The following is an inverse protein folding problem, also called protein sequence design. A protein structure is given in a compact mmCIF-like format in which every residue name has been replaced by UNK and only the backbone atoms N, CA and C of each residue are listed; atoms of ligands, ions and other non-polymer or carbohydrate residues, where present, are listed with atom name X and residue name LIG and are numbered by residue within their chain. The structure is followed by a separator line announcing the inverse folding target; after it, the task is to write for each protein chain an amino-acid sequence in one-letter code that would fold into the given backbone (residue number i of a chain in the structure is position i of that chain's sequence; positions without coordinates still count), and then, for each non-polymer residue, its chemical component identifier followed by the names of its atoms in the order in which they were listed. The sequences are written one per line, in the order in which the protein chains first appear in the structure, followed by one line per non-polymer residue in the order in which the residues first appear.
data_IF_250552907897
#
_entry.id   IF_250552907897
#
_cell.length_a   1.000
_cell.length_b   1.000
_cell.length_c   1.000
_cell.angle_alpha   90.00
_cell.angle_beta   90.00
_cell.angle_gamma   90.00
#
_symmetry.space_group_name_H-M   'P 1'
#
loop_
_entity.id
_entity.type
_entity.pdbx_description
1 polymer ?
#
# COMPACT_ATOMS: atom_id res chain seq x y z
N UNK A 1 -38.82 11.24 49.78
CA UNK A 1 -38.48 10.18 49.11
C UNK A 1 -37.47 10.32 47.86
N UNK A 2 -38.17 11.53 47.68
CA UNK A 2 -37.11 12.00 45.77
C UNK A 2 -36.26 12.23 46.00
N UNK A 3 -35.67 13.20 46.82
CA UNK A 3 -34.45 14.11 47.50
C UNK A 3 -32.98 13.13 47.27
N UNK A 4 -33.41 11.63 48.20
CA UNK A 4 -32.53 10.87 48.25
C UNK A 4 -31.89 9.72 47.27
N UNK A 5 -33.35 9.67 46.45
CA UNK A 5 -32.91 8.52 44.97
C UNK A 5 -31.66 9.47 44.28
N UNK A 6 -31.88 10.81 43.89
CA UNK A 6 -31.31 11.80 42.86
C UNK A 6 -29.37 11.64 43.54
N UNK A 7 -29.24 11.52 45.16
CA UNK A 7 -27.98 11.87 45.51
C UNK A 7 -27.17 10.53 45.27
N UNK A 8 -27.81 9.46 45.37
CA UNK A 8 -27.09 7.99 44.85
C UNK A 8 -27.14 8.10 43.52
N UNK A 9 -28.10 8.03 42.66
CA UNK A 9 -27.45 8.31 41.45
C UNK A 9 -26.82 9.36 40.65
N UNK A 10 -26.44 10.34 41.67
CA UNK A 10 -25.03 11.35 41.25
C UNK A 10 -23.47 10.59 41.93
N UNK A 11 -24.32 9.62 43.05
CA UNK A 11 -22.89 9.38 43.32
C UNK A 11 -22.40 7.81 42.44
N UNK A 12 -23.29 7.63 42.15
CA UNK A 12 -22.72 5.80 41.20
C UNK A 12 -22.18 6.23 39.65
N UNK A 13 -23.17 7.74 39.48
CA UNK A 13 -22.41 8.19 38.11
C UNK A 13 -20.76 9.15 38.09
N UNK A 14 -20.74 9.55 39.57
CA UNK A 14 -19.38 10.49 40.38
C UNK A 14 -18.38 8.68 40.08
N UNK A 15 -19.16 7.42 40.66
CA UNK A 15 -17.70 6.64 40.64
C UNK A 15 -17.79 6.23 39.49
N UNK A 16 -19.09 6.07 38.32
CA UNK A 16 -18.44 5.63 36.85
C UNK A 16 -17.44 6.10 35.93
N UNK A 17 -17.60 7.80 36.37
CA UNK A 17 -16.52 8.59 35.69
C UNK A 17 -15.54 8.42 36.23
N UNK A 18 -15.24 7.72 37.74
CA UNK A 18 -13.54 7.75 38.30
C UNK A 18 -13.12 6.05 37.32
N UNK A 19 -14.20 5.39 37.64
CA UNK A 19 -13.44 4.26 36.75
C UNK A 19 -13.05 4.09 35.69
N UNK A 20 -13.93 4.81 35.03
CA UNK A 20 -13.29 5.16 33.20
C UNK A 20 -11.86 6.02 33.17
N UNK A 21 -11.30 6.47 34.11
CA UNK A 21 -9.95 6.82 33.74
C UNK A 21 -8.82 5.72 34.20
N UNK A 22 -9.35 4.98 33.09
CA UNK A 22 -7.64 4.07 32.70
C UNK A 22 -6.62 4.94 32.45
N UNK A 23 -6.21 5.11 33.29
CA UNK A 23 -4.38 6.01 32.91
C UNK A 23 -3.56 4.94 32.27
N UNK A 24 -4.25 5.04 30.86
CA UNK A 24 -3.14 4.16 30.18
C UNK A 24 -1.56 4.79 30.42
N UNK A 25 -1.05 4.07 31.33
CA UNK A 25 0.53 4.53 31.98
C UNK A 25 1.37 4.13 30.21
N UNK A 26 1.35 5.23 29.59
CA UNK A 26 2.08 5.59 28.88
C UNK A 26 3.72 4.35 28.61
N UNK A 27 3.96 4.66 27.72
CA UNK A 27 5.63 3.64 28.09
C UNK A 27 6.07 4.72 29.29
N UNK A 28 6.76 4.58 29.94
CA UNK A 28 7.78 5.31 30.55
C UNK A 28 8.65 6.31 29.89
N UNK A 29 8.19 7.60 30.46
CA UNK A 29 9.59 8.47 29.59
C UNK A 29 11.31 8.06 29.57
N UNK A 30 11.72 7.36 30.00
CA UNK A 30 12.61 6.28 29.91
C UNK A 30 13.15 5.51 28.83
N UNK A 31 11.99 5.17 28.31
CA UNK A 31 12.24 4.18 27.33
C UNK A 31 12.61 4.88 25.81
N UNK A 32 12.50 6.14 26.35
CA UNK A 32 12.71 7.00 25.06
C UNK A 32 14.34 8.54 25.31
N UNK A 33 14.90 7.73 26.22
CA UNK A 33 15.90 8.67 27.13
C UNK A 33 17.20 8.48 26.15
N UNK A 34 17.77 9.56 25.58
CA UNK A 34 19.18 9.68 25.14
C UNK A 34 20.01 8.78 24.95
N UNK A 35 19.65 7.52 25.93
CA UNK A 35 20.63 6.49 26.12
C UNK A 35 20.96 5.53 24.63
N UNK A 36 20.00 6.02 23.55
CA UNK A 36 19.88 5.33 22.19
C UNK A 36 21.04 5.63 21.28
N UNK A 37 21.98 6.89 21.60
CA UNK A 37 22.82 7.04 20.95
C UNK A 37 23.97 6.25 20.62
N UNK A 38 23.55 6.07 19.26
CA UNK A 38 24.84 5.02 18.23
C UNK A 38 26.00 5.69 18.08
N UNK A 39 27.24 5.80 18.65
CA UNK A 39 28.64 6.54 18.38
C UNK A 39 29.47 6.18 17.88
N UNK A 40 30.06 4.59 17.68
CA UNK A 40 30.98 4.06 17.08
C UNK A 40 30.78 2.85 16.40
N UNK A 41 29.92 2.61 15.43
CA UNK A 41 29.74 1.72 14.38
C UNK A 41 30.52 2.24 13.28
N UNK A 42 30.89 0.92 12.71
CA UNK A 42 31.54 0.76 11.06
C UNK A 42 30.29 0.61 10.42
N UNK A 43 30.89 0.54 8.83
CA UNK A 43 30.10 -0.21 7.98
C UNK A 43 30.39 -1.87 8.04
N UNK A 44 29.27 -2.46 7.98
CA UNK A 44 29.75 -3.80 7.71
C UNK A 44 28.49 -4.63 6.82
N UNK A 45 28.87 -5.45 6.28
CA UNK A 45 27.78 -6.91 5.81
C UNK A 45 27.31 -7.53 6.93
N UNK A 46 25.91 -7.29 6.98
CA UNK A 46 24.64 -7.80 7.50
C UNK A 46 24.11 -9.03 7.18
N UNK A 47 24.40 -9.42 6.15
CA UNK A 47 24.00 -10.95 5.22
C UNK A 47 24.68 -10.79 4.39
N UNK A 48 25.06 -12.54 3.80
CA UNK A 48 25.70 -13.17 2.41
C UNK A 48 25.03 -13.96 1.78
N UNK A 49 25.02 -14.18 0.72
CA UNK A 49 24.74 -15.64 0.08
C UNK A 49 25.56 -15.32 -1.47
N UNK A 50 25.19 -16.58 -2.14
CA UNK A 50 25.96 -17.03 -3.48
C UNK A 50 26.03 -15.82 -4.50
N UNK A 51 24.67 -14.90 -4.17
CA UNK A 51 24.95 -13.80 -5.37
C UNK A 51 24.74 -12.57 -4.80
N UNK A 52 25.03 -11.92 -3.96
CA UNK A 52 23.81 -10.95 -2.75
C UNK A 52 24.61 -10.69 -1.92
N UNK A 53 25.52 -9.75 -1.80
CA UNK A 53 25.87 -9.06 0.07
C UNK A 53 24.99 -8.07 0.42
N UNK A 54 23.72 -8.18 1.40
CA UNK A 54 23.71 -7.18 2.47
C UNK A 54 24.72 -6.59 3.50
N UNK A 55 24.22 -4.97 2.78
CA UNK A 55 24.83 -4.51 3.50
C UNK A 55 24.80 -3.01 4.53
N UNK A 56 25.18 -2.77 5.74
CA UNK A 56 24.98 -1.08 6.43
C UNK A 56 26.17 -0.29 6.31
N UNK A 57 25.84 0.99 5.47
CA UNK A 57 26.58 2.01 5.03
C UNK A 57 26.54 2.83 5.99
N UNK A 58 27.60 2.73 6.93
CA UNK A 58 27.25 4.17 8.06
C UNK A 58 27.47 4.98 7.62
N UNK A 59 28.51 5.55 6.74
CA UNK A 59 28.69 6.66 6.75
C UNK A 59 27.95 7.89 5.68
N UNK A 60 26.79 6.95 5.30
CA UNK A 60 25.84 7.49 4.08
C UNK A 60 24.49 6.93 4.74
N UNK A 61 24.45 6.13 5.96
CA UNK A 61 23.31 5.25 7.26
C UNK A 61 22.22 5.16 5.76
N UNK A 62 22.78 4.27 5.30
CA UNK A 62 21.72 3.33 4.19
C UNK A 62 22.23 1.82 3.71
N UNK A 63 21.07 1.11 3.49
CA UNK A 63 21.25 -0.40 3.01
C UNK A 63 21.68 -0.56 1.97
N UNK A 64 22.54 -1.18 1.82
CA UNK A 64 22.90 -1.34 0.05
C UNK A 64 22.77 -3.12 0.04
N UNK A 65 22.27 -3.32 -1.38
CA UNK A 65 21.74 -4.47 -1.89
C UNK A 65 22.99 -4.17 -3.02
N UNK A 66 24.28 -5.40 -2.64
CA UNK A 66 25.33 -5.74 -3.62
C UNK A 66 25.24 -6.83 -4.27
N UNK A 67 25.37 -6.62 -6.02
CA UNK A 67 25.30 -8.32 -6.75
C UNK A 67 26.70 -8.73 -6.65
N UNK A 68 26.84 -9.77 -6.23
CA UNK A 68 27.99 -10.40 -6.26
C UNK A 68 28.84 -10.74 -7.76
N UNK A 69 28.13 -10.79 -8.77
CA UNK A 69 28.33 -11.10 -10.02
C UNK A 69 29.07 -9.87 -11.03
N UNK A 70 28.90 -8.35 -10.69
CA UNK A 70 29.32 -7.64 -11.44
C UNK A 70 29.49 -6.56 -10.86
N UNK A 71 29.02 -6.28 -9.62
CA UNK A 71 29.30 -5.36 -8.56
C UNK A 71 28.12 -3.89 -7.67
N UNK A 72 27.16 -4.35 -9.13
CA UNK A 72 26.07 -3.56 -9.20
C UNK A 72 25.13 -3.02 -7.75
N UNK A 73 24.93 -2.07 -7.54
CA UNK A 73 24.47 -1.85 -6.15
C UNK A 73 22.76 -0.73 -6.28
N UNK A 74 21.91 -1.99 -5.93
CA UNK A 74 20.61 -1.03 -5.10
C UNK A 74 20.51 -0.61 -3.81
N UNK A 75 19.97 0.51 -3.68
CA UNK A 75 20.38 1.24 -1.98
C UNK A 75 18.71 1.59 -1.62
N UNK A 76 19.05 1.85 0.14
CA UNK A 76 17.56 2.75 0.09
C UNK A 76 17.91 4.51 0.15
N UNK A 77 18.96 5.01 -0.43
CA UNK A 77 19.28 6.50 -0.69
C UNK A 77 19.91 5.57 -1.99
N UNK A 78 19.72 5.74 -2.95
CA UNK A 78 20.50 6.28 -4.19
C UNK A 78 21.90 6.76 -4.42
N UNK A 79 22.90 6.40 -4.70
CA UNK A 79 24.55 6.64 -4.62
C UNK A 79 24.38 8.34 -5.78
N UNK A 80 23.83 8.79 -6.51
CA UNK A 80 24.02 9.96 -7.11
C UNK A 80 22.91 11.08 -6.04
N UNK A 81 22.20 10.61 -5.16
CA UNK A 81 22.26 11.49 -4.39
C UNK A 81 23.14 11.70 -3.17
N UNK A 82 24.22 11.13 -3.02
CA UNK A 82 25.31 11.12 -2.14
C UNK A 82 26.25 12.52 -2.65
N UNK A 83 26.14 13.00 -3.74
CA UNK A 83 26.81 14.20 -4.18
C UNK A 83 25.82 15.09 -4.28
N UNK A 84 26.03 15.79 -3.67
CA UNK A 84 25.71 17.67 -3.58
C UNK A 84 25.78 18.52 -5.52
N UNK A 85 24.51 17.92 -5.66
CA UNK A 85 23.71 18.81 -7.18
C UNK A 85 23.66 20.44 -6.78
N UNK A 86 24.17 21.16 -7.69
CA UNK A 86 23.87 22.57 -7.80
C UNK A 86 22.87 22.75 -9.34
N UNK A 87 22.47 24.13 -9.26
CA UNK A 87 21.35 24.34 -10.49
C UNK A 87 22.67 25.27 -10.74
N UNK A 88 22.17 26.14 -11.95
CA UNK A 88 23.03 27.35 -12.78
C UNK A 88 23.29 27.95 -11.56
N UNK A 89 22.59 28.65 -10.92
CA UNK A 89 22.74 29.91 -10.00
C UNK A 89 23.32 29.44 -8.40
N UNK A 90 23.79 28.11 -8.34
CA UNK A 90 24.43 27.38 -7.27
C UNK A 90 24.03 27.53 -5.91
N UNK A 91 22.72 26.59 -6.19
CA UNK A 91 21.93 26.54 -5.18
C UNK A 91 21.82 24.88 -4.99
N UNK A 92 22.04 24.24 -4.06
CA UNK A 92 21.96 23.22 -4.02
C UNK A 92 21.00 22.40 -4.16
N UNK A 93 20.59 21.61 -5.06
CA UNK A 93 18.98 21.39 -5.37
C UNK A 93 18.63 19.44 -5.15
N UNK A 94 19.73 18.69 -4.81
CA UNK A 94 19.66 17.63 -3.87
C UNK A 94 19.44 17.50 -2.44
N UNK A 95 19.53 19.02 -1.83
CA UNK A 95 19.41 19.15 -0.34
C UNK A 95 17.76 18.87 0.02
N UNK A 96 17.24 17.94 -0.32
CA UNK A 96 15.60 17.65 0.05
C UNK A 96 15.50 16.76 1.36
N UNK A 97 15.56 16.81 2.64
CA UNK A 97 14.96 15.96 3.54
C UNK A 97 13.96 14.60 3.35
N UNK A 98 13.10 14.69 2.17
CA UNK A 98 12.46 13.70 1.78
C UNK A 98 12.95 12.70 0.74
N UNK A 99 14.06 13.18 0.22
CA UNK A 99 15.23 12.30 -0.73
C UNK A 99 16.45 11.60 0.03
N UNK A 100 16.54 12.26 0.73
CA UNK A 100 17.57 11.63 1.90
C UNK A 100 16.89 10.12 2.87
N UNK A 101 15.87 9.63 2.31
CA UNK A 101 15.17 9.32 3.38
C UNK A 101 14.85 7.44 3.57
N UNK A 102 15.15 6.42 4.28
CA UNK A 102 15.02 4.88 3.84
C UNK A 102 13.36 5.07 4.66
N UNK A 103 12.88 5.91 5.24
CA UNK A 103 11.60 5.34 6.18
C UNK A 103 10.96 6.52 6.08
N UNK A 104 9.94 6.63 5.60
CA UNK A 104 8.77 7.71 5.89
C UNK A 104 7.70 7.24 6.95
N UNK A 105 7.45 8.43 7.95
CA UNK A 105 6.38 7.87 8.84
C UNK A 105 5.64 9.17 9.18
N UNK A 106 4.00 8.96 9.02
CA UNK A 106 3.20 9.72 9.14
C UNK A 106 2.41 9.54 10.33
N UNK A 107 2.55 10.19 11.48
CA UNK A 107 1.76 10.29 12.33
C UNK A 107 0.46 11.25 13.01
N UNK A 108 -0.18 11.08 13.79
CA UNK A 108 -1.25 12.27 14.05
C UNK A 108 -0.84 12.65 15.30
N UNK A 109 -0.60 14.07 15.32
CA UNK A 109 -0.70 15.02 16.03
C UNK A 109 -1.56 15.37 17.30
N UNK A 110 -1.58 14.54 18.18
CA UNK A 110 -2.70 15.01 19.36
C UNK A 110 -3.53 16.41 19.53
N UNK A 111 -2.25 17.12 18.98
CA UNK A 111 -3.18 19.04 19.36
C UNK A 111 -4.19 19.16 18.23
N UNK A 112 -3.60 19.26 17.34
CA UNK A 112 -4.02 19.60 16.63
C UNK A 112 -5.36 17.98 15.33
N UNK A 113 -4.96 16.82 15.71
CA UNK A 113 -5.77 15.74 14.93
C UNK A 113 -5.21 16.09 13.35
N UNK A 114 -4.07 16.20 13.31
CA UNK A 114 -3.61 16.43 11.88
C UNK A 114 -2.45 15.56 11.45
N UNK A 115 -2.11 15.05 10.49
CA UNK A 115 -1.34 13.95 9.73
C UNK A 115 -0.19 14.84 9.95
N UNK A 116 1.66 14.44 10.39
CA UNK A 116 2.35 15.09 10.41
C UNK A 116 3.85 14.03 9.46
N UNK A 117 4.68 14.27 9.34
CA UNK A 117 5.67 13.57 8.90
C UNK A 117 6.88 13.66 9.21
N UNK A 118 7.53 12.16 9.45
CA UNK A 118 8.72 12.33 10.29
C UNK A 118 9.70 11.47 9.26
N UNK A 119 11.39 11.95 8.77
CA UNK A 119 11.39 11.17 8.14
C UNK A 119 12.46 10.64 8.98
N UNK A 120 13.26 9.05 8.45
CA UNK A 120 14.17 8.60 9.26
C UNK A 120 15.48 8.69 9.39
N UNK A 121 16.11 9.06 8.19
CA UNK A 121 17.22 9.93 8.09
C UNK A 121 17.78 11.38 9.12
N UNK A 122 16.40 12.28 9.12
CA UNK A 122 16.77 13.58 9.81
C UNK A 122 16.08 13.53 11.05
N UNK A 123 15.01 12.91 11.73
CA UNK A 123 14.53 12.39 12.90
C UNK A 123 15.23 11.64 13.40
N UNK A 124 16.08 10.67 12.94
CA UNK A 124 16.22 9.38 13.84
C UNK A 124 17.84 9.29 13.08
N UNK A 125 18.40 8.81 12.27
CA UNK A 125 19.59 8.56 11.85
C UNK A 125 20.74 9.43 11.61
N UNK A 126 20.25 10.54 11.56
CA UNK A 126 21.73 11.83 11.76
C UNK A 126 21.92 11.93 13.03
N UNK A 127 20.50 11.91 13.97
CA UNK A 127 21.23 12.41 15.23
C UNK A 127 21.69 11.70 16.48
N UNK A 128 22.09 10.13 15.11
CA UNK A 128 22.17 8.78 15.89
C UNK A 128 21.40 8.18 17.08
N UNK A 129 20.06 8.74 16.92
CA UNK A 129 19.06 8.17 17.84
C UNK A 129 18.53 7.23 17.00
N UNK A 130 19.17 6.08 17.12
CA UNK A 130 19.06 4.50 16.57
C UNK A 130 19.55 2.95 17.29
N UNK A 131 18.87 2.48 17.05
CA UNK A 131 19.21 1.22 17.66
C UNK A 131 19.92 0.25 16.14
N UNK A 132 20.69 -1.09 15.78
CA UNK A 132 21.16 -1.97 15.07
C UNK A 132 21.26 -3.28 15.77
N UNK A 133 20.33 -4.03 14.95
CA UNK A 133 21.02 -5.49 15.70
C UNK A 133 20.77 -6.20 14.80
N UNK A 134 22.18 -7.41 14.19
CA UNK A 134 22.28 -8.29 13.64
C UNK A 134 21.21 -9.20 14.01
N UNK A 135 20.21 -9.64 12.63
CA UNK A 135 19.18 -10.63 12.93
C UNK A 135 19.58 -12.21 12.02
N UNK A 136 18.92 -13.21 12.38
CA UNK A 136 18.91 -13.97 11.04
C UNK A 136 18.89 -14.21 9.60
N UNK A 137 19.93 -13.69 8.89
CA UNK A 137 19.36 -13.32 7.13
C UNK A 137 19.77 -11.89 7.14
N UNK A 138 19.64 -10.90 8.07
CA UNK A 138 19.94 -9.43 7.74
C UNK A 138 20.08 -8.61 8.98
N UNK A 139 19.26 -7.90 9.20
CA UNK A 139 19.61 -6.46 9.79
C UNK A 139 18.16 -5.79 10.55
N UNK A 140 18.09 -5.37 11.46
CA UNK A 140 16.86 -4.76 12.19
C UNK A 140 17.63 -3.39 12.68
N UNK A 141 16.56 -2.40 12.09
CA UNK A 141 16.91 -0.56 12.20
C UNK A 141 15.75 -0.66 13.05
N UNK A 142 16.03 0.10 14.28
CA UNK A 142 15.24 0.57 15.33
C UNK A 142 15.24 2.45 15.01
N UNK A 143 14.23 2.75 14.65
CA UNK A 143 14.07 4.11 14.31
C UNK A 143 13.63 5.04 15.89
N UNK A 144 14.14 5.91 16.55
CA UNK A 144 13.69 6.96 17.48
C UNK A 144 13.60 7.80 17.20
N UNK A 145 12.11 8.77 17.43
CA UNK A 145 11.88 9.97 17.12
C UNK A 145 11.49 10.34 18.63
N UNK A 146 12.88 10.35 19.32
CA UNK A 146 12.64 10.66 21.01
C UNK A 146 11.57 11.93 21.28
N UNK A 147 11.87 13.06 20.62
CA UNK A 147 10.59 14.24 20.70
C UNK A 147 8.99 14.19 20.45
N UNK A 148 8.87 13.34 19.77
CA UNK A 148 7.49 12.90 19.52
C UNK A 148 7.00 11.30 20.28
N UNK A 149 7.80 10.39 20.70
CA UNK A 149 7.88 9.50 22.16
C UNK A 149 7.48 7.98 20.79
N UNK A 150 7.89 7.86 19.66
CA UNK A 150 8.03 6.65 18.56
C UNK A 150 9.17 6.14 18.40
N UNK A 151 9.19 4.97 18.54
CA UNK A 151 10.17 3.74 18.13
C UNK A 151 9.58 3.15 17.11
N UNK A 152 10.45 2.86 15.93
CA UNK A 152 10.03 1.68 14.30
C UNK A 152 10.88 1.09 14.65
N UNK A 153 10.87 -0.63 14.44
CA UNK A 153 11.29 -1.47 14.37
C UNK A 153 11.18 -1.42 12.73
N UNK A 154 12.52 -1.65 11.61
CA UNK A 154 12.35 -1.98 10.32
C UNK A 154 13.23 -3.37 10.50
N UNK A 155 13.08 -4.08 9.84
CA UNK A 155 13.75 -5.43 9.56
C UNK A 155 14.21 -5.04 8.13
N UNK A 156 15.64 -5.66 7.55
CA UNK A 156 15.68 -5.95 6.29
C UNK A 156 16.62 -7.21 6.25
N UNK A 157 15.99 -8.22 5.71
CA UNK A 157 16.21 -9.36 5.02
C UNK A 157 16.66 -9.87 3.71
N UNK A 158 17.81 -10.95 3.58
CA UNK A 158 18.51 -11.14 2.56
C UNK A 158 17.42 -12.18 2.02
N UNK A 159 17.21 -12.06 0.82
CA UNK A 159 16.53 -12.92 0.25
C UNK A 159 17.28 -13.54 -0.67
N UNK A 160 16.94 -14.96 -1.60
CA UNK A 160 17.85 -15.87 -2.65
C UNK A 160 18.10 -14.92 -4.16
N UNK A 161 17.23 -13.79 -3.79
CA UNK A 161 16.98 -13.20 -5.39
C UNK A 161 16.72 -11.54 -5.24
N UNK A 162 17.10 -10.81 -3.62
CA UNK A 162 16.82 -9.87 -3.80
C UNK A 162 16.46 -9.17 -2.01
N UNK A 163 15.97 -8.68 -1.28
CA UNK A 163 15.89 -8.20 -0.08
C UNK A 163 14.07 -8.15 0.20
N UNK A 164 13.43 -8.30 1.50
CA UNK A 164 12.90 -8.12 2.11
C UNK A 164 12.98 -6.78 3.26
N UNK A 165 12.00 -5.89 3.16
CA UNK A 165 11.76 -5.20 4.20
C UNK A 165 10.63 -4.74 4.42
N UNK A 166 10.63 -4.86 6.19
CA UNK A 166 9.68 -5.49 6.77
C UNK A 166 9.27 -4.63 8.46
N UNK A 167 8.08 -4.44 8.79
CA UNK A 167 7.68 -3.62 10.04
C UNK A 167 6.60 -4.68 10.73
N UNK A 168 6.48 -5.03 11.97
CA UNK A 168 5.63 -5.21 12.69
C UNK A 168 5.44 -4.51 13.34
N UNK A 169 3.76 -3.80 13.44
CA UNK A 169 3.18 -2.73 13.73
C UNK A 169 3.23 -3.01 15.15
N UNK A 170 3.17 -4.18 15.53
CA UNK A 170 2.83 -4.40 17.11
C UNK A 170 4.18 -4.21 17.94
N UNK A 171 5.28 -4.04 17.45
CA UNK A 171 6.45 -3.72 18.13
C UNK A 171 7.02 -2.30 17.85
N UNK A 172 6.09 -1.66 17.55
CA UNK A 172 5.84 0.06 17.71
C UNK A 172 5.37 0.20 18.23
N UNK A 173 6.52 1.20 19.31
CA UNK A 173 6.17 2.33 20.67
C UNK A 173 6.13 3.28 20.43
N UNK A 174 4.95 4.02 20.92
CA UNK A 174 3.95 4.89 20.32
C UNK A 174 3.78 5.70 21.99
N UNK A 175 4.13 7.03 22.29
CA UNK A 175 3.19 8.17 23.29
C UNK A 175 2.06 8.56 22.82
N UNK A 176 1.74 9.43 22.91
CA UNK A 176 0.46 10.17 22.63
C UNK A 176 -0.12 10.35 21.07
N UNK A 177 0.86 10.80 20.24
CA UNK A 177 1.78 10.54 18.82
C UNK A 177 1.10 8.90 18.48
N UNK A 178 0.27 8.77 17.32
CA UNK A 178 -0.07 7.78 17.04
C UNK A 178 0.26 7.58 15.64
N UNK A 179 1.31 6.72 15.07
CA UNK A 179 1.28 6.17 13.99
C UNK A 179 0.34 5.80 13.32
N UNK A 180 -0.11 6.03 11.71
CA UNK A 180 -0.85 6.88 10.48
C UNK A 180 -0.54 6.06 9.42
N UNK A 181 0.95 6.26 9.20
CA UNK A 181 0.98 5.47 7.86
C UNK A 181 2.91 5.63 7.75
N UNK A 182 3.19 4.43 6.88
CA UNK A 182 4.75 4.31 6.82
C UNK A 182 4.62 3.92 5.41
N UNK A 183 5.73 4.43 4.71
CA UNK A 183 6.70 4.09 3.56
C UNK A 183 7.99 3.54 3.74
N UNK A 184 8.08 2.29 3.20
CA UNK A 184 9.01 1.82 3.76
C UNK A 184 10.29 1.97 2.52
N UNK A 185 11.61 2.38 2.80
CA UNK A 185 12.36 2.05 1.25
C UNK A 185 11.97 3.17 0.41
N UNK A 186 11.60 4.16 0.40
CA UNK A 186 10.79 5.35 -0.94
C UNK A 186 11.61 5.30 -2.25
N UNK A 187 12.93 5.44 -1.75
CA UNK A 187 13.89 5.53 -3.02
C UNK A 187 14.41 4.12 -3.76
N UNK A 188 14.14 3.32 -2.96
CA UNK A 188 14.71 1.81 -3.64
C UNK A 188 14.22 1.66 -5.09
N UNK A 189 12.81 1.94 -5.46
CA UNK A 189 12.67 2.12 -6.70
C UNK A 189 12.50 3.38 -7.18
N UNK A 190 13.68 3.95 -7.70
CA UNK A 190 14.00 5.17 -8.24
C UNK A 190 14.83 5.38 -9.52
N UNK A 191 14.27 6.39 -10.06
CA UNK A 191 15.07 6.71 -11.78
C UNK A 191 15.61 8.04 -11.94
N UNK A 192 16.72 8.19 -12.37
CA UNK A 192 17.27 9.90 -12.56
C UNK A 192 16.58 10.22 -13.32
N UNK A 193 15.94 11.92 -13.17
CA UNK A 193 14.90 12.57 -13.86
C UNK A 193 15.63 13.00 -15.74
N UNK A 194 17.38 12.87 -15.36
CA UNK A 194 18.04 12.84 -16.71
C UNK A 194 18.64 11.73 -17.50
N UNK A 195 17.73 10.64 -17.01
CA UNK A 195 17.95 9.35 -17.65
C UNK A 195 16.95 9.10 -19.04
N UNK A 196 16.98 9.08 -20.06
CA UNK A 196 16.16 8.87 -21.28
C UNK A 196 15.50 7.67 -21.30
N UNK A 197 16.32 6.51 -20.35
CA UNK A 197 15.67 5.44 -20.97
C UNK A 197 15.06 4.84 -19.20
N UNK A 198 14.93 5.73 -18.24
CA UNK A 198 14.50 5.76 -16.66
C UNK A 198 12.72 6.05 -16.99
N UNK A 199 12.24 4.93 -16.31
CA UNK A 199 10.84 4.93 -16.13
C UNK A 199 10.22 4.20 -14.61
N UNK A 200 9.13 4.65 -14.60
CA UNK A 200 8.85 3.99 -13.37
C UNK A 200 7.43 3.26 -13.61
N UNK A 201 7.18 1.99 -13.17
CA UNK A 201 6.06 1.29 -13.71
C UNK A 201 5.24 1.14 -12.41
N UNK A 202 4.35 0.94 -12.38
CA UNK A 202 3.11 1.28 -11.70
C UNK A 202 1.58 0.25 -12.46
N UNK A 203 0.80 -0.51 -11.46
CA UNK A 203 0.19 -1.36 -11.94
C UNK A 203 -0.89 -0.67 -11.93
N UNK A 204 -1.76 0.03 -12.81
CA UNK A 204 -2.38 0.97 -12.93
C UNK A 204 -3.41 0.22 -14.17
N UNK A 205 -4.24 -0.19 -13.66
CA UNK A 205 -5.21 -0.99 -14.80
C UNK A 205 -4.17 -2.22 -15.09
N UNK A 206 -3.63 -2.11 -16.56
CA UNK A 206 -3.15 -3.30 -16.93
C UNK A 206 -1.48 -3.21 -17.31
N UNK A 207 -1.69 -2.12 -16.14
CA UNK A 207 0.18 -1.42 -16.07
C UNK A 207 0.48 0.29 -16.71
N UNK A 208 1.09 1.00 -16.72
CA UNK A 208 1.82 2.22 -17.02
C UNK A 208 2.73 2.55 -16.69
N UNK A 209 3.71 3.20 -17.69
CA UNK A 209 5.00 3.33 -17.12
C UNK A 209 5.28 4.95 -17.44
N UNK A 210 5.45 5.76 -16.36
CA UNK A 210 6.24 6.51 -16.02
C UNK A 210 7.64 7.23 -16.26
N UNK A 211 7.84 8.28 -17.71
CA UNK A 211 9.12 8.23 -18.01
C UNK A 211 9.12 10.01 -17.41
N UNK A 212 10.40 9.94 -16.17
CA UNK A 212 10.08 11.38 -15.92
C UNK A 212 10.92 12.11 -16.73
N UNK A 213 12.08 11.79 -17.67
CA UNK A 213 12.71 12.55 -18.52
C UNK A 213 11.95 13.31 -19.46
N UNK A 214 10.35 12.51 -19.51
CA UNK A 214 9.81 13.13 -20.78
C UNK A 214 8.82 14.38 -20.39
N UNK A 215 8.93 14.41 -19.22
CA UNK A 215 7.84 15.59 -17.71
C UNK A 215 9.01 17.08 -18.20
N UNK A 216 8.29 17.95 -18.67
CA UNK A 216 8.52 19.33 -19.04
C UNK A 216 8.46 20.34 -18.46
N UNK A 217 7.81 20.08 -17.30
CA UNK A 217 7.19 20.76 -16.17
C UNK A 217 8.08 21.02 -15.11
N UNK A 218 8.16 22.38 -14.54
CA UNK A 218 9.58 22.74 -13.47
C UNK A 218 8.68 22.22 -12.44
N UNK A 219 7.57 22.16 -12.32
CA UNK A 219 6.91 21.19 -11.01
C UNK A 219 6.69 19.96 -11.13
N UNK A 220 7.21 19.18 -9.99
CA UNK A 220 6.89 17.80 -9.87
C UNK A 220 5.44 17.68 -9.14
N UNK A 221 4.94 16.52 -9.52
CA UNK A 221 3.99 15.44 -9.56
C UNK A 221 3.72 14.64 -8.63
N UNK A 222 2.45 14.30 -8.16
CA UNK A 222 2.21 13.08 -7.16
C UNK A 222 1.34 12.49 -7.65
N UNK A 223 1.25 10.93 -7.19
CA UNK A 223 0.01 10.77 -8.06
C UNK A 223 0.47 9.16 -6.81
N UNK A 224 -1.23 8.97 -6.50
CA UNK A 224 -1.03 7.44 -5.56
C UNK A 224 -2.28 6.85 -5.95
N UNK A 225 -2.46 5.81 -5.82
CA UNK A 225 -2.67 4.19 -6.43
C UNK A 225 -2.67 3.22 -5.37
N UNK A 226 -4.30 3.56 -4.74
CA UNK A 226 -4.50 2.20 -3.59
C UNK A 226 -4.56 1.00 -4.23
N UNK A 227 -4.02 -0.02 -3.64
CA UNK A 227 -3.91 -1.39 -4.15
C UNK A 227 -5.30 -2.02 -4.02
N UNK A 228 -5.39 -2.76 -4.81
CA UNK A 228 -7.05 -3.31 -5.05
C UNK A 228 -8.03 -2.12 -5.32
N UNK A 229 -7.69 -0.93 -5.43
CA UNK A 229 -8.73 -0.03 -5.27
C UNK A 229 -8.96 0.46 -4.02
N UNK A 230 -10.23 1.30 -4.59
CA UNK A 230 -11.02 1.85 -2.87
C UNK A 230 -12.20 0.96 -3.13
N UNK A 231 -12.71 0.86 -1.62
CA UNK A 231 -14.30 0.36 -1.62
C UNK A 231 -15.33 1.26 -1.51
N UNK A 232 -15.25 1.09 -3.15
CA UNK A 232 -16.67 1.81 -3.59
C UNK A 232 -17.96 1.73 -2.71
N UNK A 233 -18.18 0.67 -1.47
CA UNK A 233 -19.13 1.21 -0.21
C UNK A 233 -18.87 2.15 0.08
N UNK A 234 -17.78 2.72 0.57
CA UNK A 234 -17.19 3.47 2.05
C UNK A 234 -17.50 5.08 1.11
N UNK A 235 -16.91 5.10 -0.11
CA UNK A 235 -17.07 6.30 -0.82
C UNK A 235 -18.48 7.29 -0.87
N UNK A 236 -18.39 8.24 -0.19
CA UNK A 236 -18.96 9.41 -0.61
C UNK A 236 -19.10 9.60 -1.82
N UNK A 237 -19.60 9.27 -2.98
CA UNK A 237 -19.45 9.92 -4.07
C UNK A 237 -19.79 10.98 -4.47
N UNK A 238 -19.72 11.81 -3.82
CA UNK A 238 -19.56 13.61 -4.06
C UNK A 238 -18.39 14.07 -4.56
N UNK A 239 -17.28 13.19 -4.44
CA UNK A 239 -16.03 13.59 -4.83
C UNK A 239 -15.80 13.88 -6.46
N UNK A 240 -16.10 14.49 -6.75
CA UNK A 240 -15.93 14.75 -8.33
C UNK A 240 -14.73 15.00 -9.38
N UNK A 241 -13.59 14.57 -7.98
CA UNK A 241 -12.88 14.12 -8.99
C UNK A 241 -12.55 12.94 -9.82
N UNK A 242 -12.27 13.16 -11.08
CA UNK A 242 -11.90 11.90 -11.64
C UNK A 242 -10.25 11.90 -12.03
N UNK A 243 -10.31 10.39 -10.98
CA UNK A 243 -9.34 10.07 -11.18
C UNK A 243 -9.30 9.38 -12.64
N UNK A 244 -8.51 9.37 -13.16
CA UNK A 244 -8.07 8.99 -14.63
C UNK A 244 -7.49 7.71 -14.31
N UNK A 245 -6.88 7.25 -12.83
CA UNK A 245 -6.38 6.45 -12.62
C UNK A 245 -7.32 4.56 -12.74
N UNK A 246 -6.74 3.82 -13.27
CA UNK A 246 -7.06 2.61 -12.94
C UNK A 246 -6.68 1.58 -11.75
N UNK A 247 -7.97 0.82 -11.15
CA UNK A 247 -8.15 0.22 -9.98
C UNK A 247 -6.64 -0.84 -10.11
N UNK A 248 -5.69 -0.95 -9.10
CA UNK A 248 -4.33 -1.45 -9.10
C UNK A 248 -5.04 -3.09 -8.47
N UNK A 249 -4.55 -3.84 -9.29
CA UNK A 249 -5.56 -5.22 -8.72
C UNK A 249 -3.90 -5.96 -8.43
N UNK A 250 -3.00 -5.72 -9.12
CA UNK A 250 -1.42 -6.65 -8.50
C UNK A 250 -0.80 -5.83 -7.56
N UNK A 251 -0.17 -6.36 -6.32
CA UNK A 251 0.00 -5.60 -5.08
C UNK A 251 2.09 -5.07 -5.89
N UNK A 252 2.04 -4.63 -6.59
CA UNK A 252 3.58 -4.30 -7.42
C UNK A 252 3.86 -3.52 -8.19
N UNK A 253 5.03 -2.72 -7.99
CA UNK A 253 5.78 -1.46 -8.61
C UNK A 253 6.97 -1.74 -9.22
N UNK A 254 7.44 -0.77 -9.28
CA UNK A 254 9.31 -0.89 -9.82
C UNK A 254 9.82 0.10 -10.68
N UNK A 255 11.13 0.36 -10.99
CA UNK A 255 11.79 1.46 -11.31
C UNK A 255 12.52 0.53 -12.59
N UNK A 256 13.30 1.16 -13.34
CA UNK A 256 14.05 0.61 -14.36
C UNK A 256 15.01 2.06 -14.88
N UNK A 257 16.14 1.65 -15.19
CA UNK A 257 17.15 2.68 -15.21
C UNK A 257 18.48 1.96 -16.79
N UNK A 258 18.26 1.74 -17.82
CA UNK A 258 19.35 1.57 -18.78
C UNK A 258 19.31 -0.24 -18.25
N UNK A 259 20.01 -0.88 -17.90
CA UNK A 259 20.43 -2.27 -17.41
C UNK A 259 20.23 -2.60 -16.43
N UNK A 260 19.74 -1.12 -15.23
CA UNK A 260 19.54 -1.85 -14.19
C UNK A 260 18.14 -1.65 -13.73
N UNK A 261 17.49 -2.57 -12.96
CA UNK A 261 15.40 -2.56 -12.54
C UNK A 261 15.63 -2.85 -11.40
N UNK A 262 14.61 -2.91 -10.99
CA UNK A 262 14.13 -3.27 -9.57
C UNK A 262 12.54 -3.70 -9.59
N UNK A 263 11.74 -4.56 -9.46
CA UNK A 263 10.25 -4.78 -9.29
C UNK A 263 10.35 -5.31 -7.62
N UNK A 264 9.80 -4.56 -7.18
CA UNK A 264 9.22 -4.55 -5.68
C UNK A 264 7.60 -4.92 -5.96
N UNK A 265 7.69 -6.07 -4.63
CA UNK A 265 6.01 -6.68 -4.56
C UNK A 265 6.12 -6.42 -2.73
N UNK A 266 4.61 -6.55 -2.90
CA UNK A 266 3.88 -6.04 -1.72
C UNK A 266 3.25 -7.08 -0.91
N UNK A 267 3.96 -8.04 0.30
CA UNK A 267 3.96 -9.40 0.31
C UNK A 267 3.03 -9.37 1.95
N UNK A 268 2.92 -8.65 2.41
CA UNK A 268 1.54 -8.39 3.65
C UNK A 268 1.36 -6.38 3.66
N UNK A 269 0.06 -6.44 3.89
CA UNK A 269 -0.36 -5.43 3.89
C UNK A 269 -0.97 -4.58 2.93
N UNK A 270 -1.06 -5.24 1.80
CA UNK A 270 -1.74 -5.11 0.38
C UNK A 270 -3.04 -4.09 0.36
N UNK A 271 -4.15 -4.47 1.07
CA UNK A 271 -4.97 -4.02 1.21
C UNK A 271 -5.27 -2.50 1.85
N UNK A 272 -4.02 -2.43 2.82
CA UNK A 272 -3.45 -0.93 3.38
C UNK A 272 -2.52 -0.10 2.54
N UNK A 273 -2.76 -1.18 1.43
CA UNK A 273 -1.17 -0.08 0.79
C UNK A 273 -1.95 0.83 -0.27
N UNK A 274 -1.10 1.56 -0.70
CA UNK A 274 -1.13 2.71 -2.08
C UNK A 274 0.65 3.17 -2.46
N UNK A 275 0.49 2.68 -4.10
CA UNK A 275 1.15 2.76 -4.41
C UNK A 275 1.81 4.34 -4.62
N UNK A 276 2.90 4.67 -4.28
CA UNK A 276 2.56 6.15 -4.49
C UNK A 276 3.85 6.64 -5.24
N UNK A 277 3.76 7.93 -6.15
CA UNK A 277 4.87 8.28 -6.89
C UNK A 277 5.39 9.43 -6.91
N UNK A 278 6.34 9.86 -6.60
CA UNK A 278 6.79 11.34 -6.71
C UNK A 278 7.75 11.67 -8.10
N UNK A 279 7.35 12.29 -9.14
CA UNK A 279 7.78 12.18 -10.19
C UNK A 279 8.83 13.99 -9.98
N UNK A 280 9.77 14.08 -9.63
CA UNK A 280 10.45 15.71 -9.81
C UNK A 280 10.21 16.72 -10.37
N UNK A 281 10.56 17.26 -10.60
CA UNK A 281 10.98 18.98 -11.65
C UNK A 281 12.75 18.42 -11.28
N UNK A 282 13.13 18.95 -12.53
CA UNK A 282 14.20 18.88 -13.02
C UNK A 282 15.42 18.90 -11.64
N UNK A 283 15.04 19.90 -10.82
CA UNK A 283 15.89 20.54 -10.22
C UNK A 283 15.99 19.01 -8.64
N UNK A 284 14.94 18.11 -8.49
CA UNK A 284 14.86 17.05 -7.53
C UNK A 284 16.22 16.06 -8.37
N UNK A 285 16.18 16.20 -9.28
CA UNK A 285 17.10 14.96 -9.99
C UNK A 285 16.85 13.70 -10.05
N UNK A 286 15.44 13.13 -9.29
CA UNK A 286 15.15 11.66 -9.34
C UNK A 286 13.49 12.09 -9.04
N UNK A 287 12.79 10.93 -9.75
CA UNK A 287 11.90 10.32 -9.23
C UNK A 287 11.33 8.66 -8.89
N UNK A 288 10.69 8.59 -7.79
CA UNK A 288 9.99 7.40 -7.48
C UNK A 288 9.09 7.29 -7.58
N UNK A 289 8.81 5.68 -6.93
CA UNK A 289 7.52 4.81 -7.02
C UNK A 289 7.91 3.84 -5.23
N UNK A 290 6.74 3.80 -4.32
CA UNK A 290 7.18 3.09 -3.28
C UNK A 290 5.58 2.97 -2.34
N UNK A 291 5.64 2.27 -1.85
CA UNK A 291 4.78 1.91 -1.25
C UNK A 291 4.10 2.33 0.01
N UNK A 292 3.19 3.24 -0.14
CA UNK A 292 3.06 3.50 2.00
C UNK A 292 1.49 2.70 1.76
N UNK A 293 1.81 2.65 3.36
CA UNK A 293 0.93 1.43 4.60
C UNK A 293 0.06 2.19 5.37
N UNK A 294 -1.09 2.60 5.29
CA UNK A 294 -2.21 2.93 6.27
C UNK A 294 -2.48 1.85 7.25
N UNK A 295 -1.46 2.09 8.64
CA UNK A 295 -1.44 0.95 9.28
C UNK A 295 -2.68 1.41 10.29
N UNK A 296 -3.72 2.31 10.35
CA UNK A 296 -4.41 3.13 11.67
C UNK A 296 -5.65 3.97 10.48
N UNK A 297 -6.86 3.13 10.30
CA UNK A 297 -8.17 4.20 10.04
C UNK A 297 -8.07 5.61 10.46
N UNK A 298 -8.55 6.44 10.14
CA UNK A 298 -9.06 7.92 10.26
C UNK A 298 -10.23 7.82 9.83
N UNK A 299 -10.72 8.72 10.28
CA UNK A 299 -12.21 8.85 10.02
C UNK A 299 -12.22 10.26 9.63
N UNK A 300 -13.26 10.72 8.81
CA UNK A 300 -13.69 12.40 8.63
C UNK A 300 -13.43 13.56 9.55
N UNK A 301 -13.99 13.17 10.89
CA UNK A 301 -14.01 14.35 12.08
C UNK A 301 -12.66 14.10 12.34
N UNK A 302 -11.55 13.49 11.62
CA UNK A 302 -10.20 12.92 12.68
C UNK A 302 -9.97 12.04 13.61
N UNK A 303 -11.07 11.77 14.09
CA UNK A 303 -10.89 10.12 14.79
C UNK A 303 -10.21 8.98 14.33
N UNK A 304 -9.64 8.33 15.21
CA UNK A 304 -8.58 7.22 14.50
C UNK A 304 -8.71 6.33 15.32
N UNK A 305 -8.37 4.70 14.73
CA UNK A 305 -8.43 3.71 15.73
C UNK A 305 -6.82 3.73 16.58
N UNK A 306 -7.31 3.42 18.19
CA UNK A 306 -6.27 2.90 18.98
C UNK A 306 -5.14 2.06 18.92
N UNK A 307 -5.84 1.45 17.80
CA UNK A 307 -4.94 -0.29 17.69
C UNK A 307 -4.53 0.35 15.74
N UNK A 308 -3.31 -0.59 15.87
CA UNK A 308 -3.08 -0.76 14.30
C UNK A 308 -4.03 -1.81 13.32
N UNK A 309 -4.80 -1.19 12.53
CA UNK A 309 -5.62 -2.64 12.00
C UNK A 309 -4.87 -3.40 10.95
N UNK A 310 -3.67 -3.39 10.83
CA UNK A 310 -2.68 -3.99 10.38
C UNK A 310 -2.05 -4.93 10.84
N UNK A 311 -1.68 -5.98 10.64
CA UNK A 311 -0.94 -6.93 11.59
C UNK A 311 0.60 -6.89 11.24
N UNK A 312 1.27 -6.48 9.56
CA UNK A 312 2.17 -6.85 9.22
C UNK A 312 2.60 -6.03 8.36
N UNK A 313 3.46 -5.64 7.85
CA UNK A 313 3.59 -4.86 6.78
C UNK A 313 5.30 -5.27 5.87
N UNK A 314 5.10 -5.59 4.58
CA UNK A 314 6.46 -5.83 3.97
C UNK A 314 6.43 -5.34 2.29
N UNK A 315 7.67 -5.37 2.03
CA UNK A 315 7.89 -5.26 0.35
C UNK A 315 9.35 -5.88 0.42
N UNK A 316 9.00 -6.80 -0.67
CA UNK A 316 10.16 -7.57 -1.20
C UNK A 316 10.90 -6.48 -2.78
N UNK A 317 11.84 -6.46 -2.46
CA UNK A 317 12.76 -6.00 -3.82
C UNK A 317 13.42 -6.82 -4.66
N UNK A 318 13.07 -7.23 -5.77
CA UNK A 318 13.56 -8.08 -6.71
C UNK A 318 14.83 -7.53 -7.80
N UNK A 319 16.06 -7.08 -7.61
CA UNK A 319 17.03 -6.38 -8.65
C UNK A 319 16.92 -7.40 -9.57
N UNK A 320 17.00 -6.73 -10.61
CA UNK A 320 17.08 -6.73 -12.33
C UNK A 320 18.05 -6.56 -13.04
N UNK A 321 18.77 -7.31 -13.73
CA UNK A 321 19.76 -6.56 -14.53
C UNK A 321 20.32 -6.71 -16.17
N UNK A 322 20.78 -6.05 -17.06
CA UNK A 322 21.01 -6.66 -18.26
C UNK A 322 19.63 -6.43 -19.25
N UNK A 323 19.22 -7.02 -20.02
CA UNK A 323 17.82 -7.47 -20.37
C UNK A 323 16.73 -7.73 -20.08
N UNK A 324 16.58 -8.23 -18.32
CA UNK A 324 16.07 -8.56 -17.77
C UNK A 324 15.35 -7.16 -16.59
N UNK A 325 15.89 -6.05 -16.68
CA UNK A 325 16.11 -5.00 -16.69
C UNK A 325 14.84 -3.83 -17.10
N UNK A 326 13.43 -4.43 -17.31
CA UNK A 326 12.58 -3.97 -18.30
C UNK A 326 10.91 -4.06 -17.83
N UNK A 327 10.12 -3.56 -17.86
CA UNK A 327 9.18 -4.14 -17.45
C UNK A 327 8.47 -5.50 -17.68
N UNK A 328 9.35 -6.23 -19.27
CA UNK A 328 8.63 -7.69 -19.40
C UNK A 328 9.66 -8.51 -18.32
N UNK A 329 11.11 -8.08 -17.84
CA UNK A 329 11.91 -8.78 -16.96
C UNK A 329 10.84 -8.56 -15.67
N UNK A 330 10.11 -7.92 -15.19
CA UNK A 330 9.56 -7.44 -13.74
C UNK A 330 8.41 -8.23 -13.92
N UNK A 331 7.95 -8.56 -15.07
CA UNK A 331 6.48 -9.51 -15.30
C UNK A 331 7.03 -10.98 -15.10
N UNK A 332 7.71 -11.28 -15.82
CA UNK A 332 8.56 -12.59 -15.41
C UNK A 332 8.78 -12.54 -14.09
N UNK A 333 9.81 -11.97 -13.40
CA UNK A 333 10.36 -12.02 -12.46
C UNK A 333 8.95 -12.02 -11.27
N UNK A 334 7.69 -11.34 -11.56
CA UNK A 334 6.31 -11.34 -10.51
C UNK A 334 5.65 -12.89 -10.85
N UNK A 335 5.84 -13.23 -11.97
CA UNK A 335 4.91 -14.41 -12.25
C UNK A 335 5.82 -15.72 -11.92
N UNK A 336 7.28 -15.54 -11.92
CA UNK A 336 7.63 -17.05 -11.01
C UNK A 336 7.65 -16.65 -9.61
N UNK A 337 7.54 -15.82 -8.81
CA UNK A 337 7.21 -14.89 -7.43
C UNK A 337 5.85 -15.97 -7.35
N UNK A 338 5.06 -15.74 -8.12
CA UNK A 338 3.58 -16.24 -7.92
C UNK A 338 3.65 -17.94 -8.09
N UNK A 339 4.06 -18.34 -8.84
CA UNK A 339 4.19 -19.63 -9.41
C UNK A 339 5.02 -20.41 -7.76
N UNK A 340 5.47 -19.41 -7.28
CA UNK A 340 6.60 -20.10 -6.42
C UNK A 340 5.83 -20.46 -5.04
N UNK A 341 5.40 -18.76 -5.05
CA UNK A 341 4.82 -18.20 -3.68
C UNK A 341 3.02 -19.77 -3.22
N UNK A 342 2.65 -19.41 -4.47
CA UNK A 342 1.22 -19.60 -4.48
C UNK A 342 0.98 -20.46 -5.63
N UNK A 343 1.69 -21.91 -6.16
CA UNK A 343 2.18 -22.66 -7.01
C UNK A 343 0.66 -22.57 -8.22
N UNK A 344 0.72 -21.40 -8.62
CA UNK A 344 -0.17 -21.02 -9.97
C UNK A 344 0.51 -21.83 -10.98
N UNK A 345 -0.73 -22.61 -11.62
CA UNK A 345 -0.25 -23.22 -13.03
C UNK A 345 -0.46 -22.60 -14.67
N UNK A 346 0.20 -23.49 -15.71
CA UNK A 346 -0.54 -22.65 -16.70
C UNK A 346 -1.86 -23.80 -17.06
N UNK A 347 -3.10 -22.57 -17.13
CA UNK A 347 -4.43 -23.34 -17.47
C UNK A 347 -4.21 -24.26 -18.80
N UNK A 348 -4.09 -25.61 -18.58
CA UNK A 348 -4.30 -26.56 -19.68
C UNK A 348 -5.58 -26.02 -20.98
N UNK A 349 -6.61 -26.15 -20.41
CA UNK A 349 -7.83 -25.27 -20.94
C UNK A 349 -8.12 -23.75 -21.34
N UNK A 350 -8.02 -23.42 -22.11
CA UNK A 350 -7.88 -22.22 -22.56
C UNK A 350 -9.88 -21.90 -22.49
N UNK A 351 -10.26 -20.90 -21.76
CA UNK A 351 -11.84 -20.06 -21.87
C UNK A 351 -12.36 -19.62 -23.21
N UNK A 352 -12.83 -20.16 -24.66
CA UNK A 352 -12.59 -20.03 -25.52
C UNK A 352 -13.47 -18.61 -25.09
N UNK A 353 -14.24 -17.98 -24.48
CA UNK A 353 -15.33 -16.90 -24.29
C UNK A 353 -15.67 -16.76 -22.49
N UNK A 354 -15.96 -15.61 -22.28
CA UNK A 354 -16.34 -14.58 -21.10
C UNK A 354 -17.68 -14.03 -21.43
N UNK A 355 -18.74 -14.25 -20.62
CA UNK A 355 -19.96 -13.82 -20.62
C UNK A 355 -19.85 -12.96 -19.14
N UNK A 356 -20.53 -11.62 -18.77
CA UNK A 356 -20.74 -10.72 -17.90
C UNK A 356 -22.40 -10.78 -17.94
N UNK A 357 -23.19 -10.38 -17.60
CA UNK A 357 -24.52 -10.76 -17.46
C UNK A 357 -24.75 -10.01 -16.08
N UNK A 358 -25.62 -8.43 -16.52
CA UNK A 358 -26.05 -7.50 -15.44
C UNK A 358 -27.48 -7.58 -14.68
N UNK A 359 -28.13 -8.75 -13.77
CA UNK A 359 -28.78 -9.15 -13.34
C UNK A 359 -29.72 -7.62 -12.75
N UNK A 360 -29.39 -6.90 -11.38
CA UNK A 360 -30.35 -5.85 -11.42
C UNK A 360 -29.70 -4.71 -10.53
N UNK A 361 -30.57 -3.57 -11.21
CA UNK A 361 -30.03 -1.90 -11.19
C UNK A 361 -30.96 -1.40 -10.16
N UNK A 362 -30.45 -0.40 -9.44
CA UNK A 362 -31.60 0.43 -8.60
C UNK A 362 -31.66 1.87 -9.69
N UNK A 363 -33.13 1.65 -9.32
CA UNK A 363 -33.64 3.06 -9.96
C UNK A 363 -34.71 4.16 -9.03
N UNK A 364 -34.27 5.23 -9.79
CA UNK A 364 -35.60 5.79 -8.78
C UNK A 364 -37.03 6.00 -9.21
N UNK A 365 -37.90 5.75 -8.69
CA UNK A 365 -39.10 5.60 -8.41
C UNK A 365 -40.17 6.44 -7.50
N UNK A 366 -41.32 6.55 -8.34
CA UNK A 366 -42.13 7.47 -7.02
C UNK A 366 -43.81 6.51 -6.76
N UNK A 367 -44.32 6.57 -5.94
CA UNK A 367 -45.42 6.32 -5.44
C UNK A 367 -45.97 7.12 -4.77
N UNK A 368 -47.45 7.99 -5.30
CA UNK A 368 -47.79 9.02 -4.51
C UNK A 368 -46.73 10.33 -4.74
N UNK A 369 -45.72 10.35 -5.75
CA UNK A 369 -45.18 11.75 -5.16
C UNK A 369 -44.39 11.09 -4.12
N UNK A 370 -44.53 10.28 -3.57
CA UNK A 370 -42.86 10.01 -2.54
C UNK A 370 -41.87 8.92 -3.38
N UNK A 371 -40.74 9.94 -3.47
CA UNK A 371 -39.70 9.37 -4.47
C UNK A 371 -39.33 8.10 -3.26
N UNK A 372 -39.12 7.10 -4.18
CA UNK A 372 -38.03 5.96 -3.83
C UNK A 372 -37.19 5.27 -4.85
N UNK A 373 -36.19 3.94 -4.16
CA UNK A 373 -35.08 3.58 -5.29
C UNK A 373 -36.22 2.14 -5.20
N UNK A 374 -35.66 1.71 -6.57
CA UNK A 374 -36.77 0.10 -6.61
C UNK A 374 -35.69 -0.41 -7.60
N UNK A 375 -35.94 -1.80 -7.57
CA UNK A 375 -34.93 -3.02 -8.53
C UNK A 375 -35.09 -2.97 -9.67
N UNK A 376 -34.63 -2.73 -10.81
CA UNK A 376 -34.76 -3.39 -11.90
C UNK A 376 -34.15 -4.61 -12.69
N UNK A 377 -34.97 -5.08 -13.15
CA UNK A 377 -34.27 -6.12 -13.62
C UNK A 377 -33.97 -6.26 -15.03
N UNK A 378 -31.97 -5.90 -15.13
CA UNK A 378 -31.55 -6.18 -16.38
C UNK A 378 -31.74 -7.42 -17.18
N UNK A 379 -31.13 -8.75 -16.16
CA UNK A 379 -31.33 -9.78 -16.65
C UNK A 379 -31.62 -10.85 -15.99
N UNK A 380 -32.52 -11.21 -15.84
CA UNK A 380 -33.74 -12.14 -14.94
C UNK A 380 -32.83 -13.17 -15.13
N UNK A 381 -33.02 -14.25 -13.95
CA UNK A 381 -31.87 -15.87 -14.13
C UNK A 381 -32.48 -16.58 -15.34
N UNK A 382 -33.74 -16.88 -15.93
CA UNK A 382 -34.26 -17.23 -17.28
C UNK A 382 -33.87 -16.77 -18.30
N UNK A 383 -33.43 -15.15 -18.21
CA UNK A 383 -32.87 -14.89 -19.28
C UNK A 383 -31.56 -15.19 -19.60
N UNK A 384 -31.09 -15.30 -17.94
CA UNK A 384 -29.44 -15.93 -18.29
C UNK A 384 -29.21 -16.67 -18.67
N UNK A 385 -29.89 -18.07 -17.89
CA UNK A 385 -30.35 -19.12 -19.07
C UNK A 385 -30.17 -19.85 -20.07
N UNK A 386 -31.27 -18.53 -20.69
CA UNK A 386 -31.86 -18.59 -22.14
C UNK A 386 -30.24 -17.99 -23.00
N UNK A 387 -29.98 -17.27 -22.42
CA UNK A 387 -28.64 -16.61 -23.89
C UNK A 387 -27.38 -17.76 -23.00
N UNK A 388 -27.26 -18.30 -21.81
CA UNK A 388 -25.98 -18.91 -22.23
C UNK A 388 -26.27 -20.59 -23.18
N UNK A 389 -27.92 -21.22 -23.01
CA UNK A 389 -28.22 -22.17 -23.79
C UNK A 389 -27.76 -21.62 -25.45
N UNK A 390 -28.47 -20.66 -25.95
CA UNK A 390 -28.38 -19.88 -27.16
C UNK A 390 -26.72 -19.81 -27.83
N UNK A 391 -26.05 -19.23 -26.87
CA UNK A 391 -24.78 -18.65 -26.98
C UNK A 391 -23.88 -20.15 -27.33
N UNK A 392 -24.01 -20.98 -26.38
CA UNK A 392 -23.96 -22.44 -26.15
C UNK A 392 -23.85 -23.18 -28.19
N UNK A 393 -25.35 -23.37 -27.46
CA UNK A 393 -25.92 -23.97 -29.12
C UNK A 393 -25.14 -23.47 -30.38
N UNK A 394 -25.01 -22.17 -30.72
CA UNK A 394 -24.39 -21.15 -32.06
C UNK A 394 -22.92 -20.66 -32.44
N UNK A 395 -22.38 -22.16 -30.92
CA UNK A 395 -20.76 -21.33 -30.75
C UNK A 395 -20.04 -23.00 -30.94
N UNK A 396 -21.17 -23.72 -30.25
CA UNK A 396 -20.12 -24.84 -29.65
C UNK A 396 -19.28 -25.25 -28.74
N UNK A 397 -19.26 -23.46 -27.79
CA UNK A 397 -18.72 -22.96 -26.61
C UNK A 397 -19.20 -23.02 -25.49
N UNK A 398 -18.79 -23.35 -24.21
CA UNK A 398 -19.29 -23.11 -23.13
C UNK A 398 -18.48 -21.88 -22.86
N UNK A 399 -19.23 -20.57 -22.24
CA UNK A 399 -18.61 -19.76 -21.87
C UNK A 399 -18.41 -19.70 -20.06
N UNK A 400 -17.50 -19.08 -20.15
CA UNK A 400 -17.30 -18.74 -18.70
C UNK A 400 -18.60 -17.68 -18.29
N UNK A 401 -19.09 -17.76 -17.32
CA UNK A 401 -19.96 -16.51 -16.67
C UNK A 401 -19.80 -15.83 -15.16
N UNK A 402 -19.77 -14.90 -15.43
CA UNK A 402 -20.10 -13.81 -14.43
C UNK A 402 -21.74 -12.87 -14.49
N UNK A 403 -22.04 -13.21 -13.35
CA UNK A 403 -23.64 -12.39 -13.11
C UNK A 403 -23.62 -11.65 -12.05
N UNK A 404 -23.37 -10.09 -12.56
CA UNK A 404 -23.42 -9.11 -11.75
C UNK A 404 -24.35 -8.93 -11.01
N UNK A 405 -24.92 -7.97 -9.80
CA UNK A 405 -26.06 -7.28 -9.45
C UNK A 405 -27.13 -8.01 -9.22
N UNK A 406 -26.77 -9.62 -8.70
CA UNK A 406 -27.96 -10.26 -8.23
C UNK A 406 -28.49 -10.90 -6.79
N UNK A 407 -27.45 -9.88 -6.14
CA UNK A 407 -27.91 -9.27 -4.63
C UNK A 407 -28.95 -7.93 -4.56
N UNK A 408 -29.35 -7.99 -3.36
CA UNK A 408 -30.61 -7.53 -2.72
C UNK A 408 -30.42 -5.47 -3.12
N UNK A 409 -28.94 -5.24 -3.56
CA UNK A 409 -29.01 -3.92 -3.74
C UNK A 409 -28.40 -3.64 -5.25
N UNK A 410 -28.81 -5.08 -5.75
CA UNK A 410 -28.25 -4.57 -7.67
C UNK A 410 -27.11 -4.64 -7.84
N UNK A 411 -26.68 -3.67 -8.97
CA UNK A 411 -25.51 -3.00 -9.54
C UNK A 411 -24.98 -2.06 -8.60
N UNK A 412 -25.96 -1.56 -7.45
CA UNK A 412 -25.41 -0.28 -6.47
C UNK A 412 -25.02 -1.40 -5.23
N UNK A 413 -23.17 -0.62 -5.33
CA UNK A 413 -22.62 -1.15 -4.00
C UNK A 413 -22.12 -0.79 -3.11
N UNK A 414 -23.22 0.38 -2.62
CA UNK A 414 -23.70 1.17 -1.39
C UNK A 414 -23.65 0.64 0.29
N UNK A 415 -23.79 -0.58 -0.62
CA UNK A 415 -23.79 -1.60 1.13
C UNK A 415 -23.18 -2.91 0.91
N UNK A 416 -22.58 -3.84 1.58
CA UNK A 416 -21.77 -4.61 1.96
C UNK A 416 -22.54 -5.91 1.93
N UNK A 417 -22.39 -7.06 1.72
CA UNK A 417 -23.37 -7.85 1.41
C UNK A 417 -23.50 -8.90 2.03
N UNK A 418 -24.56 -8.77 3.20
CA UNK A 418 -25.35 -8.84 4.56
C UNK A 418 -25.95 -10.62 3.87
N UNK A 419 -25.24 -11.16 3.18
CA UNK A 419 -25.55 -12.67 2.96
C UNK A 419 -25.77 -13.17 1.40
N UNK A 420 -26.45 -14.51 1.05
CA UNK A 420 -26.14 -14.73 -0.16
C UNK A 420 -27.78 -14.44 -0.90
N UNK A 421 -28.22 -13.57 -0.47
CA UNK A 421 -29.75 -13.26 -0.82
C UNK A 421 -30.28 -12.82 -2.08
N UNK A 422 -30.44 -13.44 -3.20
CA UNK A 422 -31.25 -12.67 -4.57
C UNK A 422 -32.30 -11.70 -4.38
N UNK A 423 -31.96 -11.03 -5.21
CA UNK A 423 -32.98 -9.91 -5.74
C UNK A 423 -34.60 -10.71 -6.51
N UNK A 424 -35.40 -10.23 -5.63
CA UNK A 424 -36.68 -11.17 -5.78
C UNK A 424 -37.27 -10.93 -7.34
N UNK A 425 -36.74 -9.74 -7.71
CA UNK A 425 -36.97 -9.25 -9.28
C UNK A 425 -36.46 -10.03 -10.99
N UNK A 426 -35.08 -10.80 -10.06
CA UNK A 426 -34.45 -11.62 -11.15
C UNK A 426 -35.36 -12.99 -11.12
N UNK A 427 -36.20 -13.80 -10.44
CA UNK A 427 -36.24 -14.66 -10.31
C UNK A 427 -36.71 -15.68 -9.14
N UNK A 428 -37.04 -16.65 -9.67
CA UNK A 428 -36.95 -17.70 -7.96
C UNK A 428 -35.72 -18.35 -7.54
N UNK A 429 -35.74 -18.94 -6.67
CA UNK A 429 -34.72 -19.85 -6.48
C UNK A 429 -34.21 -21.15 -7.17
N UNK A 430 -35.69 -21.69 -7.76
CA UNK A 430 -35.89 -22.55 -8.62
C UNK A 430 -35.03 -22.40 -9.54
N UNK A 431 -35.34 -20.77 -10.10
CA UNK A 431 -34.53 -20.38 -11.26
C UNK A 431 -32.87 -19.89 -11.49
N UNK A 432 -32.54 -19.70 -10.51
CA UNK A 432 -31.41 -19.31 -10.08
C UNK A 432 -30.51 -20.54 -10.13
N UNK A 433 -31.16 -21.91 -9.13
CA UNK A 433 -30.31 -23.42 -9.51
C UNK A 433 -30.63 -23.88 -11.04
N UNK A 434 -31.48 -23.73 -11.42
CA UNK A 434 -31.57 -23.79 -12.96
C UNK A 434 -30.27 -23.69 -13.84
N UNK A 435 -30.08 -21.79 -13.61
CA UNK A 435 -29.23 -21.03 -14.17
C UNK A 435 -27.74 -21.67 -13.80
N UNK A 436 -27.30 -21.80 -12.69
CA UNK A 436 -25.96 -22.54 -11.73
C UNK A 436 -25.61 -24.11 -12.28
N UNK A 437 -27.01 -24.58 -12.29
CA UNK A 437 -26.95 -26.16 -12.68
C UNK A 437 -25.78 -26.42 -13.91
N UNK A 438 -27.33 -24.67 -15.01
CA UNK A 438 -26.39 -25.22 -16.67
C UNK A 438 -25.12 -24.74 -16.42
N UNK A 439 -24.56 -23.78 -15.84
CA UNK A 439 -23.02 -22.81 -16.05
C UNK A 439 -22.14 -23.78 -15.45
#
# INVERSE_FOLDING_TARGET
MKRKISAVILSVLLIILAAGCGTDKGTPLSAFDSKHKNKSEQSFTAAENSEWSLQWDKEHYRILLKSKADGTTWSTLPEELLTPAFDEDGYEVNNNPQLENPLTVQYINPENMQPEVLYGYTGSLKKGAYGLEKISGGIKITYYFDNKQISLPVEYKLLENGINVSVDPTEITEGDNKVYSIALSPFFCSVSNGSSDGYLFVPSGSGALIKPYEWEADVGYTCSYPVYGEDGQLKNTNNSGITNSQPVRLPVYGAADGNRGVLAIIEKGAESASINCNVGNRKFGFSACYAGFEIRGVASDGSYSENAQVSAISVSFLPLTGEKASYSGMAEAYRNYLIKEYGIEKVSKETAASLELLGATQVDSQFLGIPYRSLYPMTTFKQALSILKDFTDRTGVAPAVKLSGFGLSGLNNGKAAGGLKTAAVLGSKKDIKAFTDYS
#
